data_IF_246570699383
#
_entry.id   IF_246570699383
#
_cell.length_a   1.000
_cell.length_b   1.000
_cell.length_c   1.000
_cell.angle_alpha   90.00
_cell.angle_beta   90.00
_cell.angle_gamma   90.00
#
_symmetry.space_group_name_H-M   'P 1'
#
loop_
_entity.id
_entity.type
_entity.pdbx_description
1 polymer ?
#
# COMPACT_ATOMS: atom_id res chain seq x y z
N UNK A 1 14.08 20.50 2.91
CA UNK A 1 13.89 19.33 3.62
C UNK A 1 13.88 18.60 4.50
N UNK A 2 15.45 18.47 5.08
CA UNK A 2 15.92 18.82 6.63
C UNK A 2 16.96 19.85 7.27
N UNK A 3 17.46 20.80 6.41
CA UNK A 3 17.88 22.05 6.76
C UNK A 3 19.62 21.62 7.29
N UNK A 4 19.89 20.30 7.07
CA UNK A 4 21.21 19.71 6.92
C UNK A 4 22.21 20.12 6.86
N UNK A 5 23.19 20.17 7.26
CA UNK A 5 24.69 20.88 6.77
C UNK A 5 25.10 20.09 6.08
N UNK A 6 26.28 20.38 4.94
CA UNK A 6 27.05 20.38 4.02
C UNK A 6 27.57 18.44 4.57
N UNK A 7 27.85 18.62 5.88
CA UNK A 7 28.83 17.48 6.64
C UNK A 7 27.59 15.88 6.66
N UNK A 8 26.39 16.68 6.81
CA UNK A 8 25.25 15.40 7.10
C UNK A 8 25.36 14.53 6.37
N UNK A 9 25.57 12.95 6.91
CA UNK A 9 25.19 11.55 6.19
C UNK A 9 23.97 12.12 5.58
N UNK A 10 24.38 11.19 4.10
CA UNK A 10 23.02 11.04 3.04
C UNK A 10 22.28 9.79 4.04
N UNK A 11 22.80 8.62 4.58
CA UNK A 11 21.67 7.93 4.92
C UNK A 11 21.38 8.19 6.33
N UNK A 12 21.39 9.19 7.11
CA UNK A 12 20.83 10.31 8.21
C UNK A 12 19.21 11.06 7.36
N UNK A 13 19.90 11.50 6.24
CA UNK A 13 18.87 12.32 5.61
C UNK A 13 17.69 11.67 5.09
N UNK A 14 18.08 10.02 4.49
CA UNK A 14 17.23 9.48 3.82
C UNK A 14 16.27 9.21 5.21
N UNK A 15 17.13 8.30 6.25
CA UNK A 15 15.70 7.91 7.28
C UNK A 15 15.14 8.55 7.96
N UNK A 16 15.40 9.98 8.04
CA UNK A 16 14.39 10.82 8.67
C UNK A 16 13.57 11.60 8.06
N UNK A 17 14.04 11.79 6.95
CA UNK A 17 12.84 12.10 5.59
C UNK A 17 12.09 10.81 4.71
N UNK A 18 12.17 9.50 5.13
CA UNK A 18 11.27 8.38 4.66
C UNK A 18 11.86 8.45 3.14
N UNK A 19 13.13 9.02 2.43
CA UNK A 19 12.98 9.37 0.91
C UNK A 19 13.44 7.85 0.28
N UNK A 20 13.63 7.25 -0.41
CA UNK A 20 14.43 6.24 -1.28
C UNK A 20 15.83 6.78 -1.50
N UNK A 21 16.86 6.13 -1.53
CA UNK A 21 18.12 6.95 -2.20
C UNK A 21 17.99 6.85 -3.62
N UNK A 22 18.82 7.60 -4.46
CA UNK A 22 18.77 8.33 -5.98
C UNK A 22 19.11 6.24 -6.33
N UNK A 23 20.24 5.40 -5.71
CA UNK A 23 20.17 4.43 -6.20
C UNK A 23 18.95 3.54 -6.32
N UNK A 24 18.18 3.25 -5.04
CA UNK A 24 17.19 2.54 -5.09
C UNK A 24 16.05 2.61 -6.18
N UNK A 25 15.99 3.86 -6.44
CA UNK A 25 14.59 4.41 -7.42
C UNK A 25 15.27 3.97 -8.48
N UNK A 26 16.48 4.04 -8.97
CA UNK A 26 17.04 3.46 -10.60
C UNK A 26 16.63 2.20 -10.28
N UNK A 27 17.47 1.10 -9.57
CA UNK A 27 16.84 0.00 -9.48
C UNK A 27 15.57 -0.62 -9.87
N UNK A 28 15.11 0.62 -8.51
CA UNK A 28 13.24 0.01 -9.31
C UNK A 28 13.04 0.22 -10.67
N UNK A 29 13.52 1.12 -11.33
CA UNK A 29 13.17 1.62 -12.38
C UNK A 29 13.53 0.86 -13.21
N UNK A 30 14.76 -0.03 -13.25
CA UNK A 30 15.20 -0.70 -14.06
C UNK A 30 14.78 -2.36 -14.03
N UNK A 31 14.10 -2.50 -12.64
CA UNK A 31 13.89 -3.52 -12.95
C UNK A 31 12.18 -3.89 -13.17
N UNK A 32 11.06 -2.74 -13.06
CA UNK A 32 9.68 -2.57 -13.51
C UNK A 32 9.84 -2.31 -14.94
N UNK A 33 10.90 -1.62 -15.31
CA UNK A 33 10.85 -1.92 -17.33
C UNK A 33 11.27 -2.85 -17.94
N UNK A 34 12.18 -3.78 -17.16
CA UNK A 34 12.35 -5.06 -17.55
C UNK A 34 11.18 -5.80 -17.19
N UNK A 35 10.49 -5.98 -16.35
CA UNK A 35 9.21 -7.05 -16.27
C UNK A 35 8.24 -6.28 -17.47
N UNK A 36 8.13 -5.25 -17.03
CA UNK A 36 6.87 -4.82 -18.31
C UNK A 36 7.28 -4.63 -20.11
N UNK A 37 8.75 -4.86 -20.18
CA UNK A 37 9.19 -5.65 -21.83
C UNK A 37 8.93 -7.14 -21.95
N UNK A 38 9.04 -7.80 -20.45
CA UNK A 38 8.87 -9.46 -20.78
C UNK A 38 6.92 -9.28 -21.17
N UNK A 39 6.39 -8.72 -20.53
CA UNK A 39 4.86 -8.49 -20.94
C UNK A 39 4.60 -7.82 -21.94
N UNK A 40 5.29 -7.65 -22.55
CA UNK A 40 5.06 -6.66 -24.22
C UNK A 40 5.13 -7.40 -25.51
N UNK A 41 4.65 -9.00 -25.66
CA UNK A 41 4.98 -10.05 -26.55
C UNK A 41 5.40 -9.38 -27.88
N UNK A 42 4.49 -7.91 -28.31
CA UNK A 42 5.00 -7.36 -29.70
C UNK A 42 5.99 -6.40 -29.75
N UNK A 43 6.65 -6.08 -28.38
CA UNK A 43 7.56 -4.91 -27.98
C UNK A 43 9.03 -5.64 -28.58
N UNK A 44 9.59 -4.73 -29.74
CA UNK A 44 10.75 -5.39 -30.01
C UNK A 44 12.03 -5.45 -29.29
N UNK A 45 11.71 -4.81 -28.02
CA UNK A 45 12.78 -5.21 -26.47
C UNK A 45 12.80 -6.56 -25.99
N UNK A 46 11.09 -7.12 -25.87
CA UNK A 46 10.52 -8.51 -25.57
C UNK A 46 11.65 -9.45 -26.34
N UNK A 47 12.02 -9.37 -27.17
CA UNK A 47 12.94 -10.43 -27.97
C UNK A 47 14.30 -10.51 -27.54
N UNK A 48 14.51 -9.08 -27.15
CA UNK A 48 15.83 -8.93 -26.53
C UNK A 48 16.27 -9.32 -25.21
N UNK A 49 14.73 -9.15 -24.78
CA UNK A 49 14.83 -9.37 -23.23
C UNK A 49 14.61 -10.38 -22.64
N UNK A 50 13.70 -11.85 -23.93
CA UNK A 50 14.26 -13.41 -23.41
C UNK A 50 15.03 -13.87 -24.05
N UNK A 51 15.39 -13.75 -25.03
CA UNK A 51 16.54 -14.03 -25.89
C UNK A 51 18.00 -14.59 -25.34
N UNK A 52 18.22 -13.19 -24.53
CA UNK A 52 19.01 -12.79 -23.51
C UNK A 52 20.32 -13.05 -24.13
N UNK A 53 20.44 -12.44 -25.70
CA UNK A 53 21.64 -12.69 -26.66
C UNK A 53 23.26 -12.86 -25.24
N UNK A 54 24.38 -14.06 -26.74
CA UNK A 54 25.34 -13.82 -26.04
C UNK A 54 26.18 -12.43 -26.45
N UNK A 55 27.08 -12.23 -25.32
CA UNK A 55 27.70 -10.84 -24.98
C UNK A 55 29.04 -11.14 -25.84
N UNK A 56 29.37 -9.89 -26.44
CA UNK A 56 30.70 -9.79 -27.16
C UNK A 56 31.19 -9.15 -26.35
N UNK A 57 30.99 -8.15 -25.29
CA UNK A 57 31.96 -7.44 -24.86
C UNK A 57 31.35 -7.27 -23.03
N UNK A 58 32.31 -7.08 -22.57
CA UNK A 58 32.39 -7.17 -20.58
C UNK A 58 31.84 -6.43 -19.88
N UNK A 59 30.84 -5.54 -20.81
CA UNK A 59 30.02 -4.42 -20.26
C UNK A 59 28.94 -5.21 -19.74
N UNK A 60 28.58 -4.59 -18.73
CA UNK A 60 26.98 -4.52 -18.53
C UNK A 60 25.88 -4.08 -18.94
N UNK A 61 25.03 -4.38 -19.37
CA UNK A 61 23.40 -3.77 -19.74
C UNK A 61 22.62 -3.52 -19.20
N UNK A 62 21.45 -2.85 -19.98
CA UNK A 62 20.11 -3.34 -19.18
C UNK A 62 19.90 -4.62 -18.86
N UNK A 63 19.69 -5.44 -19.41
CA UNK A 63 18.94 -6.47 -19.19
C UNK A 63 19.77 -7.21 -17.94
N UNK A 64 21.59 -7.60 -17.92
CA UNK A 64 22.22 -8.14 -17.26
C UNK A 64 21.88 -7.49 -15.66
N UNK A 65 22.42 -6.08 -15.64
CA UNK A 65 21.61 -5.21 -14.83
C UNK A 65 20.04 -5.27 -14.34
N UNK A 66 19.41 -5.59 -14.92
CA UNK A 66 18.22 -6.07 -13.93
C UNK A 66 17.79 -7.36 -13.69
N UNK A 67 18.42 -8.27 -14.53
CA UNK A 67 18.39 -9.52 -13.86
C UNK A 67 19.27 -9.88 -12.65
N UNK A 68 20.27 -9.15 -12.71
CA UNK A 68 21.24 -8.90 -11.23
C UNK A 68 20.45 -8.27 -10.15
N UNK A 69 19.83 -7.26 -10.35
CA UNK A 69 18.85 -6.74 -9.25
C UNK A 69 17.44 -7.58 -9.01
N UNK A 70 17.03 -8.46 -9.73
CA UNK A 70 16.06 -9.20 -10.25
C UNK A 70 16.14 -10.42 -8.98
N UNK A 71 17.84 -10.81 -9.14
CA UNK A 71 18.33 -12.27 -8.27
C UNK A 71 18.49 -11.75 -7.08
N UNK A 72 18.92 -10.32 -7.12
CA UNK A 72 19.89 -10.05 -5.25
C UNK A 72 18.51 -9.37 -4.59
N UNK A 73 16.93 -9.47 -5.13
CA UNK A 73 15.89 -9.12 -4.49
C UNK A 73 14.82 -10.41 -3.79
N UNK A 74 15.55 -11.55 -4.76
CA UNK A 74 14.96 -13.09 -5.01
C UNK A 74 13.63 -13.29 -5.30
N UNK A 75 13.14 -12.11 -6.10
CA UNK A 75 12.00 -12.48 -6.88
C UNK A 75 11.43 -13.19 -7.92
N UNK A 76 10.80 -13.95 -7.13
CA UNK A 76 10.38 -15.27 -8.18
C UNK A 76 10.50 -15.23 -9.68
N UNK A 77 10.83 -16.56 -10.77
CA UNK A 77 11.16 -16.41 -12.10
C UNK A 77 9.94 -15.68 -12.85
N UNK A 78 10.09 -14.42 -13.14
CA UNK A 78 8.60 -14.33 -14.13
C UNK A 78 8.78 -13.76 -15.23
N UNK A 79 8.23 -15.49 -15.91
CA UNK A 79 7.92 -15.90 -17.16
C UNK A 79 6.00 -14.91 -17.21
N UNK A 80 6.35 -14.83 -18.46
CA UNK A 80 4.52 -13.80 -17.88
C UNK A 80 3.68 -15.01 -18.96
N UNK A 81 2.68 -15.30 -18.43
CA UNK A 81 1.46 -16.08 -19.00
C UNK A 81 0.95 -15.29 -19.89
N UNK A 82 0.45 -13.98 -18.98
CA UNK A 82 -0.66 -13.33 -19.50
C UNK A 82 0.21 -11.62 -20.09
N UNK A 83 0.22 -12.03 -21.99
CA UNK A 83 0.47 -10.47 -22.14
C UNK A 83 -0.28 -9.46 -21.48
N UNK A 84 0.60 -8.34 -21.97
CA UNK A 84 -0.04 -6.87 -21.09
C UNK A 84 -0.97 -6.36 -22.70
N UNK A 85 -2.17 -6.37 -22.22
CA UNK A 85 -3.21 -6.34 -23.20
C UNK A 85 -2.61 -5.07 -23.96
N UNK A 86 -2.26 -4.47 -25.02
CA UNK A 86 -2.47 -3.18 -25.59
C UNK A 86 -3.95 -2.85 -25.65
N UNK A 87 -4.34 -2.05 -25.33
CA UNK A 87 -6.00 -1.43 -25.79
C UNK A 87 -6.78 -2.13 -26.23
N UNK A 88 -8.15 -2.83 -25.48
CA UNK A 88 -8.64 -3.89 -26.07
C UNK A 88 -9.71 -3.00 -26.73
N UNK A 89 -10.33 -2.86 -28.42
CA UNK A 89 -11.40 -3.03 -29.12
C UNK A 89 -12.77 -2.91 -28.40
N UNK A 90 -12.66 -2.43 -27.02
CA UNK A 90 -14.44 -1.94 -26.25
C UNK A 90 -14.37 -0.90 -27.03
N UNK A 91 -15.09 -0.50 -28.24
CA UNK A 91 -15.87 0.64 -28.48
C UNK A 91 -16.79 1.16 -27.26
N UNK A 92 -16.54 2.83 -27.35
CA UNK A 92 -17.36 3.71 -25.77
C UNK A 92 -18.44 3.82 -26.03
N UNK A 93 -19.50 2.97 -27.30
CA UNK A 93 -20.77 3.24 -27.52
C UNK A 93 -21.45 1.95 -27.27
N UNK A 94 -20.62 0.95 -26.92
CA UNK A 94 -21.44 -0.12 -26.69
C UNK A 94 -21.56 0.06 -24.59
N UNK A 95 -23.04 0.49 -24.75
CA UNK A 95 -23.18 0.86 -23.39
C UNK A 95 -24.19 0.31 -22.27
N UNK A 96 -22.82 -0.17 -21.63
CA UNK A 96 -23.60 -0.75 -20.48
C UNK A 96 -24.48 -0.56 -20.06
N UNK A 97 -25.93 -0.78 -19.53
CA UNK A 97 -26.57 -0.89 -18.59
C UNK A 97 -26.28 0.21 -17.47
N UNK A 98 -26.96 1.17 -17.33
CA UNK A 98 -26.16 1.88 -16.28
C UNK A 98 -26.39 1.13 -14.75
N UNK A 99 -25.81 0.33 -13.98
CA UNK A 99 -25.77 -0.36 -13.01
C UNK A 99 -26.04 0.55 -12.02
N UNK A 100 -26.38 0.51 -11.06
CA UNK A 100 -26.32 1.40 -10.02
C UNK A 100 -24.85 1.65 -8.93
N UNK A 101 -24.46 2.54 -8.83
CA UNK A 101 -22.85 2.02 -8.17
C UNK A 101 -23.17 3.44 -7.48
N UNK A 102 -23.16 2.88 -5.96
CA UNK A 102 -23.26 4.07 -4.70
C UNK A 102 -22.05 3.68 -4.09
N UNK A 103 -20.84 5.03 -3.85
CA UNK A 103 -19.47 5.02 -3.39
C UNK A 103 -19.82 5.68 -2.32
N UNK A 104 -20.77 6.01 -1.50
CA UNK A 104 -20.86 6.84 0.08
C UNK A 104 -22.21 6.64 0.13
N UNK A 105 -21.79 6.79 1.85
CA UNK A 105 -22.93 6.24 2.55
C UNK A 105 -23.31 7.99 3.28
N UNK A 106 -24.40 8.01 3.50
CA UNK A 106 -24.71 9.64 4.14
C UNK A 106 -24.43 9.90 5.51
N UNK A 107 -23.68 10.83 5.57
CA UNK A 107 -23.04 11.51 6.56
C UNK A 107 -21.64 10.55 7.22
N UNK A 108 -21.87 9.50 6.72
CA UNK A 108 -20.52 8.63 6.62
C UNK A 108 -19.04 9.45 5.92
N UNK A 109 -18.18 10.68 6.83
CA UNK A 109 -17.36 11.03 6.84
C UNK A 109 -15.89 10.52 6.82
N UNK A 110 -14.35 10.69 5.99
CA UNK A 110 -13.59 10.47 6.39
C UNK A 110 -12.74 10.68 7.67
N UNK A 111 -13.42 11.32 8.29
CA UNK A 111 -12.57 12.19 9.74
C UNK A 111 -11.89 10.70 10.19
N UNK A 112 -11.01 10.87 10.63
CA UNK A 112 -10.14 10.15 11.48
C UNK A 112 -10.86 10.47 12.94
N UNK A 113 -11.54 11.44 13.58
CA UNK A 113 -12.49 11.79 14.61
C UNK A 113 -13.98 11.02 14.18
N UNK A 114 -14.09 10.03 13.75
CA UNK A 114 -15.26 9.40 13.91
C UNK A 114 -15.62 8.10 15.18
N UNK A 115 -16.13 8.34 16.06
CA UNK A 115 -16.04 6.59 16.91
C UNK A 115 -16.37 5.71 16.03
N UNK A 116 -15.88 4.67 16.05
CA UNK A 116 -16.04 3.24 14.70
C UNK A 116 -18.09 3.19 15.25
N UNK A 117 -18.78 3.21 16.54
CA UNK A 117 -20.28 3.02 16.50
C UNK A 117 -20.98 4.32 15.65
N UNK A 118 -20.53 5.14 15.11
CA UNK A 118 -21.25 6.18 14.09
C UNK A 118 -21.68 5.57 12.96
N UNK A 119 -19.94 4.63 12.07
CA UNK A 119 -20.39 4.53 10.88
C UNK A 119 -21.28 3.13 10.75
N UNK A 120 -21.04 2.50 12.10
CA UNK A 120 -21.71 0.83 12.03
C UNK A 120 -23.39 1.25 12.12
N UNK A 121 -23.89 2.34 12.75
CA UNK A 121 -24.87 2.57 12.53
C UNK A 121 -25.75 3.11 11.30
N UNK A 122 -24.94 4.20 10.91
CA UNK A 122 -25.34 4.58 9.38
C UNK A 122 -25.50 3.36 8.68
N UNK A 123 -24.41 2.47 8.48
CA UNK A 123 -24.22 1.40 7.58
C UNK A 123 -25.56 0.36 7.61
N UNK A 124 -25.74 -0.30 9.06
CA UNK A 124 -26.61 -0.99 9.59
C UNK A 124 -27.91 -0.60 9.14
N UNK A 125 -28.18 0.71 9.18
CA UNK A 125 -29.44 1.47 8.98
C UNK A 125 -29.67 1.94 7.17
N UNK A 126 -28.71 1.85 6.90
CA UNK A 126 -28.83 2.27 5.49
C UNK A 126 -29.20 0.44 4.35
N UNK A 127 -28.47 -0.62 5.73
CA UNK A 127 -28.85 -2.05 5.11
C UNK A 127 -30.25 -2.27 5.16
N UNK A 128 -30.20 -1.90 6.22
CA UNK A 128 -31.88 -2.10 6.91
C UNK A 128 -33.64 -1.57 6.00
N UNK A 129 -33.30 -0.38 5.65
CA UNK A 129 -34.14 0.69 5.04
C UNK A 129 -33.61 0.24 3.35
N UNK A 130 -32.82 0.30 2.36
CA UNK A 130 -32.63 0.63 1.67
C UNK A 130 -33.01 -1.10 0.92
N UNK A 131 -31.83 -1.95 1.56
CA UNK A 131 -31.64 -3.18 1.26
C UNK A 131 -31.99 -4.29 2.37
N UNK A 132 -33.46 -4.36 2.17
CA UNK A 132 -33.75 -5.48 3.87
C UNK A 132 -34.17 -6.77 3.30
N UNK A 133 -33.55 -7.26 4.46
CA UNK A 133 -32.73 -8.89 3.80
C UNK A 133 -34.19 -9.78 3.33
N UNK A 134 -35.28 -9.36 3.61
CA UNK A 134 -36.31 -10.50 3.14
C UNK A 134 -37.34 -9.85 1.54
N UNK A 135 -36.65 -8.86 1.10
CA UNK A 135 -36.79 -8.65 -0.07
C UNK A 135 -35.32 -8.40 -1.17
N UNK A 136 -34.15 -8.51 -0.52
CA UNK A 136 -32.83 -8.45 -1.38
C UNK A 136 -32.07 -9.42 -0.95
N UNK A 137 -31.26 -10.26 -1.70
CA UNK A 137 -30.16 -11.00 -1.64
C UNK A 137 -28.92 -9.67 -1.66
N UNK A 138 -28.31 -9.88 -0.36
CA UNK A 138 -27.44 -9.27 -0.04
C UNK A 138 -25.67 -9.83 -0.05
N UNK A 139 -24.99 -9.58 -0.99
CA UNK A 139 -23.80 -10.31 -0.72
C UNK A 139 -22.60 -9.72 -0.59
N UNK A 140 -21.92 -9.81 0.62
CA UNK A 140 -21.07 -9.08 0.99
C UNK A 140 -19.42 -9.96 0.60
N UNK A 141 -18.31 -8.68 0.27
CA UNK A 141 -17.41 -9.63 -0.35
C UNK A 141 -15.94 -8.85 0.32
N UNK A 142 -14.85 -9.51 0.15
CA UNK A 142 -14.15 -8.96 0.98
C UNK A 142 -12.49 -9.60 0.20
N UNK A 143 -11.46 -9.06 0.00
CA UNK A 143 -10.06 -9.20 -0.03
C UNK A 143 -9.22 -8.93 1.01
N UNK A 144 -7.78 -9.47 1.15
CA UNK A 144 -6.92 -10.32 1.99
C UNK A 144 -5.56 -10.53 1.05
N UNK A 145 -4.29 -10.35 1.37
CA UNK A 145 -3.44 -11.09 0.92
C UNK A 145 -2.28 -10.48 2.04
N UNK A 146 -1.22 -11.87 2.26
CA UNK A 146 -0.35 -11.68 3.04
C UNK A 146 0.66 -10.70 2.84
N UNK A 147 1.57 -9.97 3.67
CA UNK A 147 2.29 -8.93 3.53
C UNK A 147 2.18 -8.39 2.38
N UNK A 148 0.50 -7.92 2.21
CA UNK A 148 0.22 -7.15 1.02
C UNK A 148 0.23 -7.48 -0.51
N UNK A 149 1.04 -8.79 -0.81
CA UNK A 149 1.28 -8.94 -2.20
C UNK A 149 1.18 -10.88 -2.06
N UNK A 150 1.22 -11.47 -1.04
CA UNK A 150 1.10 -13.26 -1.06
C UNK A 150 -0.10 -13.67 -0.69
N UNK A 151 0.08 -15.02 -1.08
CA UNK A 151 -1.44 -15.49 -0.49
C UNK A 151 -2.72 -15.10 -0.74
N UNK A 152 -3.06 -14.72 -1.33
CA UNK A 152 -4.56 -14.06 -1.18
C UNK A 152 -5.24 -14.43 -1.10
N UNK A 153 -6.38 -14.01 -0.64
CA UNK A 153 -7.99 -14.69 -0.52
C UNK A 153 -9.31 -13.70 -0.66
N UNK A 154 -10.13 -14.37 -1.60
CA UNK A 154 -11.43 -13.49 -1.69
C UNK A 154 -12.45 -14.49 -0.70
N UNK A 155 -12.91 -13.61 -0.50
CA UNK A 155 -14.65 -14.09 0.94
C UNK A 155 -15.88 -13.42 -0.03
N UNK A 156 -16.58 -14.18 -0.06
CA UNK A 156 -17.72 -14.18 -0.30
C UNK A 156 -19.07 -14.70 0.61
N UNK A 157 -19.55 -13.54 1.44
CA UNK A 157 -21.28 -14.06 1.90
C UNK A 157 -22.22 -13.70 1.48
N UNK A 158 -23.03 -14.81 0.89
CA UNK A 158 -24.45 -14.45 0.37
C UNK A 158 -25.33 -14.56 1.56
N UNK A 159 -26.72 -13.30 1.78
CA UNK A 159 -27.48 -13.47 2.66
C UNK A 159 -28.64 -13.83 1.82
N UNK A 160 -29.74 -14.63 1.29
CA UNK A 160 -30.51 -15.06 1.32
C UNK A 160 -31.73 -14.40 1.57
N UNK A 161 -33.13 -13.83 0.59
CA UNK A 161 -34.24 -13.94 1.65
C UNK A 161 -34.94 -14.97 2.39
N UNK A 162 -34.97 -15.98 2.25
CA UNK A 162 -35.05 -17.10 2.72
C UNK A 162 -34.90 -16.91 4.36
N UNK A 163 -33.75 -16.37 4.72
CA UNK A 163 -32.63 -16.64 5.91
C UNK A 163 -31.79 -17.69 5.67
N UNK A 164 -31.47 -18.26 4.24
CA UNK A 164 -30.24 -18.85 4.42
C UNK A 164 -29.22 -18.16 4.07
N UNK A 165 -28.28 -18.98 4.37
CA UNK A 165 -26.90 -18.41 3.72
C UNK A 165 -25.46 -18.75 3.16
N UNK A 166 -24.86 -18.15 2.05
CA UNK A 166 -23.46 -19.06 1.43
C UNK A 166 -22.20 -18.38 1.63
N UNK A 167 -21.58 -19.54 1.79
CA UNK A 167 -19.95 -18.86 2.48
C UNK A 167 -19.31 -19.44 1.39
N UNK A 168 -18.03 -18.62 0.79
CA UNK A 168 -17.23 -19.01 -0.03
C UNK A 168 -16.08 -18.35 0.12
N UNK A 169 -14.99 -19.32 0.14
CA UNK A 169 -13.51 -18.64 0.75
C UNK A 169 -12.67 -19.03 -0.82
N UNK A 170 -12.05 -18.20 -1.55
CA UNK A 170 -11.45 -18.10 -2.91
C UNK A 170 -9.81 -17.86 -2.49
N UNK A 171 -9.09 -19.04 -3.30
CA UNK A 171 -7.49 -18.75 -3.04
C UNK A 171 -7.55 -17.83 -4.34
N UNK A 172 -7.07 -16.79 -4.42
CA UNK A 172 -6.44 -15.88 -5.65
C UNK A 172 -5.04 -16.07 -5.84
N UNK A 173 -4.33 -16.94 -5.45
CA UNK A 173 -3.23 -17.18 -6.09
C UNK A 173 -2.52 -16.76 -4.95
N UNK A 174 -0.96 -16.94 -5.27
CA UNK A 174 0.35 -17.11 -4.41
C UNK A 174 0.59 -15.63 -4.09
N UNK A 175 0.64 -14.66 -5.55
CA UNK A 175 1.28 -13.55 -5.68
C UNK A 175 -0.24 -12.67 -6.09
N UNK A 176 -0.73 -11.88 -5.11
CA UNK A 176 -2.50 -11.62 -5.45
C UNK A 176 -1.89 -10.23 -4.35
N UNK A 177 -2.80 -9.14 -4.71
CA UNK A 177 -2.82 -7.90 -4.31
C UNK A 177 -4.14 -7.58 -3.20
N UNK A 178 -4.21 -6.97 -1.84
CA UNK A 178 -5.43 -6.98 -1.64
C UNK A 178 -6.53 -6.92 -2.76
N UNK A 179 -5.86 -5.69 -3.30
CA UNK A 179 -7.04 -5.05 -4.66
C UNK A 179 -7.74 -6.42 -5.60
N UNK A 180 -6.54 -7.32 -6.08
CA UNK A 180 -6.63 -8.02 -7.20
C UNK A 180 -7.79 -9.03 -6.39
N UNK A 181 -7.54 -9.43 -5.01
CA UNK A 181 -8.65 -10.44 -4.21
C UNK A 181 -9.75 -9.78 -3.73
N UNK A 182 -9.93 -8.58 -3.71
CA UNK A 182 -11.07 -7.88 -3.71
C UNK A 182 -12.29 -8.07 -5.12
N UNK A 183 -11.37 -7.67 -6.14
CA UNK A 183 -12.01 -7.88 -7.16
C UNK A 183 -12.38 -9.09 -7.85
N UNK A 184 -11.16 -10.18 -7.16
CA UNK A 184 -12.22 -11.77 -7.70
C UNK A 184 -13.49 -12.39 -6.70
N UNK A 185 -13.05 -11.35 -5.50
CA UNK A 185 -13.96 -11.49 -4.45
C UNK A 185 -15.46 -11.66 -5.49
N UNK A 186 -15.81 -10.12 -5.67
CA UNK A 186 -16.90 -9.64 -6.15
C UNK A 186 -17.05 -10.29 -7.65
N UNK A 187 -16.36 -10.71 -8.34
CA UNK A 187 -16.60 -11.84 -9.85
C UNK A 187 -16.84 -12.83 -9.02
N UNK A 188 -16.85 -13.86 -8.37
CA UNK A 188 -16.78 -14.92 -8.01
C UNK A 188 -18.68 -15.31 -7.00
N UNK A 189 -18.59 -13.53 -6.48
CA UNK A 189 -20.01 -13.76 -6.13
C UNK A 189 -21.30 -13.25 -7.66
N UNK A 190 -20.43 -12.17 -8.22
CA UNK A 190 -21.75 -12.34 -9.36
C UNK A 190 -21.74 -13.44 -10.23
N UNK A 191 -20.41 -14.79 -10.15
CA UNK A 191 -20.77 -15.75 -11.20
C UNK A 191 -21.55 -16.56 -10.13
N UNK A 192 -21.40 -16.76 -8.34
CA UNK A 192 -22.40 -17.62 -8.01
C UNK A 192 -23.99 -17.03 -8.12
N UNK A 193 -24.03 -15.93 -7.99
CA UNK A 193 -25.24 -15.16 -8.29
C UNK A 193 -25.85 -15.37 -9.62
N UNK A 194 -25.24 -15.29 -10.59
CA UNK A 194 -25.74 -16.00 -12.21
C UNK A 194 -26.33 -17.35 -12.34
N UNK A 195 -25.57 -18.41 -11.38
CA UNK A 195 -26.06 -20.09 -11.24
C UNK A 195 -27.01 -20.05 -10.72
N UNK A 196 -27.43 -19.22 -9.35
CA UNK A 196 -28.56 -19.95 -8.54
C UNK A 196 -30.15 -18.86 -9.44
N UNK A 197 -30.83 -20.13 -9.17
CA UNK A 197 -32.41 -20.19 -10.00
C UNK A 197 -33.00 -18.84 -8.86
N UNK A 198 -32.68 -18.91 -7.49
CA UNK A 198 -32.89 -17.85 -7.01
C UNK A 198 -32.98 -16.35 -7.19
N UNK A 199 -31.97 -16.09 -8.13
CA UNK A 199 -31.57 -14.91 -8.52
C UNK A 199 -32.30 -14.38 -9.43
N UNK A 200 -32.98 -15.28 -10.33
CA UNK A 200 -33.89 -15.21 -11.58
C UNK A 200 -35.50 -13.98 -10.69
N UNK A 201 -34.94 -12.83 -11.40
CA UNK A 201 -35.62 -11.52 -11.48
C UNK A 201 -35.84 -11.05 -9.83
N UNK A 202 -34.70 -11.78 -8.88
CA UNK A 202 -34.45 -10.91 -7.69
C UNK A 202 -33.85 -9.41 -7.35
N UNK A 203 -33.83 -9.30 -6.53
CA UNK A 203 -33.33 -7.78 -6.42
C UNK A 203 -32.01 -8.03 -5.51
N UNK A 204 -30.86 -7.59 -6.07
CA UNK A 204 -29.53 -7.81 -5.65
C UNK A 204 -28.60 -6.85 -5.31
N UNK A 205 -27.79 -6.70 -4.34
CA UNK A 205 -26.72 -6.03 -4.16
C UNK A 205 -25.64 -6.85 -3.71
N UNK A 206 -24.15 -6.26 -4.28
CA UNK A 206 -23.18 -6.48 -3.85
C UNK A 206 -22.64 -5.09 -3.19
N UNK A 207 -21.72 -5.58 -1.72
CA UNK A 207 -21.57 -5.12 -0.83
C UNK A 207 -20.17 -5.43 -0.77
N UNK A 208 -19.15 -4.09 -0.64
CA UNK A 208 -17.54 -4.75 -1.04
C UNK A 208 -17.68 -3.52 -0.25
N UNK A 209 -16.19 -2.85 0.59
CA UNK A 209 -15.26 -2.38 1.20
C UNK A 209 -14.61 -1.56 0.54
N UNK A 210 -13.86 -2.35 -1.19
CA UNK A 210 -13.08 -2.18 -2.22
C UNK A 210 -13.61 -1.29 -3.23
N UNK A 211 -13.55 0.08 -2.62
CA UNK A 211 -13.52 1.51 -3.36
C UNK A 211 -13.05 1.68 -4.61
N UNK A 212 -11.88 0.89 -4.83
CA UNK A 212 -11.20 1.39 -5.51
C UNK A 212 -11.12 0.23 -6.73
N UNK A 213 -11.78 -0.63 -6.23
CA UNK A 213 -12.44 -1.81 -7.36
C UNK A 213 -13.83 -1.20 -8.08
N UNK A 214 -14.81 -0.50 -7.37
CA UNK A 214 -15.46 0.01 -7.89
C UNK A 214 -14.92 1.35 -8.85
N UNK A 215 -13.81 1.91 -8.40
CA UNK A 215 -13.22 3.43 -9.47
C UNK A 215 -12.90 2.89 -10.26
N UNK A 216 -12.43 1.59 -10.61
CA UNK A 216 -11.56 0.88 -11.88
C UNK A 216 -12.97 0.60 -12.36
N UNK A 217 -14.13 -0.05 -12.08
CA UNK A 217 -15.26 -0.50 -12.69
C UNK A 217 -15.94 0.66 -13.28
N UNK A 218 -16.04 1.80 -12.96
CA UNK A 218 -16.42 3.06 -14.12
C UNK A 218 -15.58 3.87 -14.65
N UNK A 219 -14.12 2.90 -14.65
CA UNK A 219 -13.09 3.74 -15.38
C UNK A 219 -13.00 2.50 -17.17
N UNK A 220 -13.47 2.93 -17.68
CA UNK A 220 -13.57 2.07 -19.38
C UNK A 220 -11.73 1.78 -19.87
N UNK A 221 -10.72 1.78 -18.52
CA UNK A 221 -9.48 1.66 -19.18
C UNK A 221 -8.92 0.39 -18.41
N UNK A 222 -9.68 -0.21 -17.66
CA UNK A 222 -8.71 -0.77 -16.87
C UNK A 222 -9.20 -2.36 -17.21
N UNK A 223 -8.30 -3.16 -17.48
CA UNK A 223 -8.10 -4.39 -18.28
C UNK A 223 -8.03 -5.27 -17.13
N UNK A 224 -7.76 -5.05 -15.81
CA UNK A 224 -7.69 -5.88 -14.81
C UNK A 224 -9.07 -6.29 -14.17
N UNK A 225 -10.02 -5.45 -14.44
CA UNK A 225 -11.79 -5.59 -14.09
C UNK A 225 -12.51 -6.03 -15.30
N UNK A 226 -11.78 -6.25 -16.42
CA UNK A 226 -13.01 -6.54 -17.21
C UNK A 226 -13.62 -8.22 -17.29
N UNK A 227 -12.99 -9.25 -16.52
CA UNK A 227 -13.96 -10.44 -16.33
C UNK A 227 -14.68 -9.94 -15.34
N UNK A 228 -14.19 -9.30 -14.35
CA UNK A 228 -15.66 -8.57 -13.05
C UNK A 228 -16.42 -7.93 -13.72
N UNK A 229 -16.28 -6.93 -14.64
CA UNK A 229 -16.99 -6.35 -15.83
C UNK A 229 -18.23 -7.07 -16.25
N UNK A 230 -17.34 -7.75 -17.01
CA UNK A 230 -18.38 -8.89 -18.06
C UNK A 230 -19.84 -9.92 -16.66
N UNK A 231 -18.86 -10.65 -15.66
CA UNK A 231 -19.69 -11.01 -14.99
C UNK A 231 -20.89 -9.96 -14.16
N UNK A 232 -20.36 -8.94 -13.31
CA UNK A 232 -21.67 -8.28 -13.46
C UNK A 232 -22.58 -7.53 -14.51
N UNK A 233 -21.93 -7.36 -15.72
CA UNK A 233 -22.93 -7.13 -16.81
C UNK A 233 -24.20 -8.86 -16.72
N UNK A 234 -23.34 -9.51 -17.06
CA UNK A 234 -24.34 -10.99 -16.90
C UNK A 234 -25.12 -10.99 -15.92
N UNK A 235 -24.98 -10.67 -14.40
CA UNK A 235 -25.70 -10.66 -12.88
C UNK A 235 -26.69 -9.40 -13.62
N UNK A 236 -26.37 -8.40 -14.17
CA UNK A 236 -27.22 -7.78 -14.22
C UNK A 236 -28.40 -7.57 -15.53
N UNK A 237 -28.12 -8.60 -16.43
CA UNK A 237 -29.79 -9.28 -17.23
C UNK A 237 -30.05 -10.59 -16.50
N UNK A 238 -29.38 -10.80 -15.38
CA UNK A 238 -30.45 -12.12 -14.47
C UNK A 238 -31.30 -11.14 -13.86
N UNK A 239 -30.74 -10.49 -12.59
CA UNK A 239 -31.41 -10.38 -11.57
C UNK A 239 -32.43 -8.79 -12.42
N UNK A 240 -33.59 -8.82 -11.54
CA UNK A 240 -34.56 -7.93 -11.75
C UNK A 240 -34.45 -6.23 -11.35
N UNK A 241 -33.40 -6.05 -10.48
CA UNK A 241 -32.67 -5.00 -9.91
C UNK A 241 -31.38 -5.47 -9.71
N UNK A 242 -30.23 -4.36 -9.75
CA UNK A 242 -28.76 -4.93 -9.09
C UNK A 242 -28.02 -3.44 -8.96
N UNK A 243 -27.45 -3.65 -7.67
CA UNK A 243 -27.06 -2.45 -7.04
C UNK A 243 -25.38 -2.51 -6.37
N UNK A 244 -24.01 -2.17 -6.77
CA UNK A 244 -23.01 -2.01 -6.18
C UNK A 244 -22.85 -0.70 -4.98
N UNK A 245 -22.86 -1.39 -4.47
CA UNK A 245 -22.98 -0.56 -2.66
C UNK A 245 -21.61 -0.37 -2.43
N UNK A 246 -21.01 0.22 -2.39
CA UNK A 246 -19.76 0.53 -1.21
C UNK A 246 -20.17 0.40 0.83
N UNK A 247 -19.21 0.01 1.35
CA UNK A 247 -19.32 -0.05 2.99
C UNK A 247 -18.43 0.23 3.50
N UNK A 248 -18.18 1.10 4.55
CA UNK A 248 -16.88 1.04 5.63
C UNK A 248 -16.42 -0.32 6.02
N UNK A 249 -15.06 -0.85 5.35
CA UNK A 249 -14.39 -2.11 6.32
C UNK A 249 -14.09 -1.32 7.67
N UNK A 250 -14.31 -2.74 8.68
CA UNK A 250 -13.83 -2.65 10.19
C UNK A 250 -14.76 -1.70 11.25
N UNK A 251 -16.13 -1.67 10.76
CA UNK A 251 -17.18 -0.81 11.68
C UNK A 251 -18.30 -2.46 12.29
N UNK A 252 -17.52 -3.29 12.56
CA UNK A 252 -18.46 -4.10 13.00
C UNK A 252 -20.14 -4.87 12.18
N UNK A 253 -19.82 -4.30 10.88
CA UNK A 253 -20.87 -4.84 9.70
C UNK A 253 -20.99 -6.61 10.05
N UNK A 254 -21.79 -7.77 10.53
CA UNK A 254 -21.79 -8.38 10.51
C UNK A 254 -21.24 -9.44 9.17
N UNK A 255 -22.00 -9.39 8.15
CA UNK A 255 -21.78 -9.59 6.64
C UNK A 255 -20.67 -9.37 6.15
N UNK A 256 -20.08 -8.39 6.72
CA UNK A 256 -18.63 -7.99 5.80
C UNK A 256 -17.48 -8.39 7.05
N UNK A 257 -17.66 -8.72 8.24
CA UNK A 257 -17.02 -9.21 9.39
C UNK A 257 -16.70 -10.94 8.29
N UNK A 258 -18.00 -11.45 8.32
CA UNK A 258 -17.68 -12.79 7.39
C UNK A 258 -16.85 -13.00 6.52
N UNK A 259 -17.41 -11.51 5.16
CA UNK A 259 -16.14 -12.32 4.22
C UNK A 259 -14.93 -11.76 4.51
N UNK A 260 -14.69 -10.89 5.88
CA UNK A 260 -13.10 -10.80 5.66
C UNK A 260 -12.68 -12.09 6.48
N UNK A 261 -13.36 -12.85 7.46
CA UNK A 261 -12.96 -13.91 7.86
C UNK A 261 -12.69 -14.95 6.79
N UNK A 262 -13.53 -15.13 5.62
CA UNK A 262 -13.47 -15.91 4.26
C UNK A 262 -12.22 -15.85 3.75
N UNK A 263 -11.92 -14.63 3.21
CA UNK A 263 -11.03 -13.80 2.62
C UNK A 263 -9.79 -14.20 3.27
N UNK A 264 -9.39 -14.49 4.64
CA UNK A 264 -8.54 -14.82 5.54
C UNK A 264 -8.02 -16.47 5.25
N UNK A 265 -9.72 -17.12 5.45
CA UNK A 265 -9.38 -18.63 5.20
C UNK A 265 -8.75 -18.96 3.51
N UNK A 266 -9.25 -18.25 2.34
CA UNK A 266 -8.81 -18.04 0.94
C UNK A 266 -7.34 -18.11 1.22
N UNK A 267 -7.14 -17.23 2.15
CA UNK A 267 -5.34 -17.05 1.96
C UNK A 267 -4.51 -18.32 2.67
N UNK A 268 -5.25 -18.74 3.52
CA UNK A 268 -5.08 -20.12 3.96
C UNK A 268 -5.23 -21.56 3.06
N UNK A 269 -5.79 -21.33 1.97
CA UNK A 269 -6.05 -22.37 1.25
C UNK A 269 -4.59 -23.06 0.70
N UNK A 270 -4.96 -24.09 -0.38
CA UNK A 270 -3.73 -24.29 -1.31
C UNK A 270 -3.81 -23.32 -2.52
N UNK A 271 -3.05 -22.74 -2.53
CA UNK A 271 -2.40 -21.36 -3.56
C UNK A 271 -2.36 -22.19 -4.93
N UNK A 272 -2.95 -22.04 -6.20
CA UNK A 272 -2.49 -22.49 -7.35
C UNK A 272 -1.38 -21.18 -7.49
N UNK A 273 -0.19 -21.49 -8.11
CA UNK A 273 1.13 -20.87 -8.43
C UNK A 273 0.72 -20.54 -10.20
N UNK A 274 0.26 -19.38 -10.28
CA UNK A 274 0.20 -18.71 -11.82
C UNK A 274 1.13 -17.53 -11.58
N UNK A 275 1.81 -17.63 -12.88
CA UNK A 275 2.73 -16.54 -13.89
C UNK A 275 2.27 -15.08 -13.28
N UNK A 276 2.70 -14.17 -12.13
CA UNK A 276 1.95 -12.94 -12.26
C UNK A 276 2.14 -12.26 -13.14
N UNK A 277 1.00 -11.37 -13.56
CA UNK A 277 0.60 -10.21 -13.90
C UNK A 277 1.47 -9.24 -13.76
N UNK A 278 2.02 -8.20 -14.68
CA UNK A 278 2.89 -6.86 -14.65
C UNK A 278 2.67 -5.97 -13.56
N UNK A 279 1.88 -5.64 -12.93
CA UNK A 279 1.18 -5.27 -12.05
C UNK A 279 1.35 -5.68 -10.47
N UNK A 280 1.15 -6.97 -10.32
CA UNK A 280 1.46 -8.19 -9.71
C UNK A 280 3.06 -7.99 -9.15
N UNK A 281 3.82 -7.82 -10.13
CA UNK A 281 4.95 -8.21 -10.65
C UNK A 281 5.84 -6.72 -9.81
N UNK A 282 5.08 -5.94 -10.62
CA UNK A 282 5.36 -4.44 -9.50
C UNK A 282 5.26 -3.97 -8.50
N UNK A 283 3.95 -4.60 -8.06
CA UNK A 283 3.46 -4.49 -6.14
C UNK A 283 5.22 -5.84 -5.49
N UNK A 284 5.59 -6.45 -6.15
CA UNK A 284 6.46 -7.33 -5.27
C UNK A 284 7.57 -6.82 -5.56
N UNK A 285 7.89 -6.39 -6.35
CA UNK A 285 9.02 -5.75 -6.42
C UNK A 285 9.15 -4.15 -5.28
N UNK A 286 8.26 -3.50 -5.80
CA UNK A 286 7.90 -2.20 -4.89
C UNK A 286 8.24 -2.51 -3.23
N UNK A 287 7.49 -4.08 -3.11
CA UNK A 287 7.23 -4.04 -1.29
C UNK A 287 8.80 -4.93 -0.84
N UNK A 288 9.68 -5.75 -1.95
CA UNK A 288 10.92 -6.45 -1.81
C UNK A 288 11.69 -4.85 -1.32
N UNK A 289 11.84 -4.20 -2.49
CA UNK A 289 12.92 -2.82 -2.35
C UNK A 289 12.49 -1.84 -1.04
N UNK A 290 10.97 -1.77 -0.55
CA UNK A 290 10.54 -0.98 0.37
C UNK A 290 10.77 -1.76 1.93
N UNK A 291 10.71 -3.41 1.91
CA UNK A 291 11.69 -4.51 3.05
C UNK A 291 13.21 -4.18 2.89
N UNK A 292 14.00 -3.79 1.71
CA UNK A 292 15.05 -3.91 2.35
C UNK A 292 15.86 -2.34 2.62
N UNK A 293 15.02 -1.16 2.51
CA UNK A 293 14.56 0.07 2.30
C UNK A 293 14.62 0.20 4.39
N UNK A 294 13.88 -0.44 4.61
CA UNK A 294 13.54 -0.30 6.21
C UNK A 294 14.48 -1.57 7.13
N UNK A 295 15.04 -2.23 6.57
CA UNK A 295 16.90 -3.02 6.73
C UNK A 295 17.23 -1.99 7.02
N UNK A 296 17.94 -1.17 5.95
CA UNK A 296 19.04 -0.50 5.93
C UNK A 296 18.28 0.96 7.06
N UNK A 297 17.57 1.16 7.42
CA UNK A 297 16.78 2.44 7.84
C UNK A 297 16.05 2.21 9.38
N UNK A 298 16.07 1.14 10.11
CA UNK A 298 15.81 0.72 11.41
C UNK A 298 15.39 1.55 12.14
N UNK A 299 15.62 2.89 12.59
CA UNK A 299 14.85 4.24 12.81
C UNK A 299 14.33 4.90 12.04
N UNK A 300 13.82 5.19 11.13
CA UNK A 300 12.68 5.65 10.45
C UNK A 300 11.52 5.43 11.08
N UNK A 301 11.18 6.47 11.44
CA UNK A 301 9.52 6.60 12.13
C UNK A 301 8.61 7.61 11.52
N UNK A 302 8.19 6.98 10.57
CA UNK A 302 7.23 7.76 9.85
C UNK A 302 5.56 8.77 10.74
N UNK A 303 5.73 7.93 11.96
CA UNK A 303 4.69 9.18 13.04
C UNK A 303 5.42 9.69 14.03
N UNK A 304 6.93 10.24 13.65
CA UNK A 304 7.95 10.84 14.40
C UNK A 304 7.12 12.52 14.97
N UNK A 305 7.01 12.59 16.30
CA UNK A 305 6.50 13.96 16.57
C UNK A 305 7.31 15.39 16.31
N UNK A 306 8.30 14.90 15.19
CA UNK A 306 9.01 16.09 14.82
C UNK A 306 8.33 16.77 13.66
N UNK A 307 7.36 15.75 13.30
CA UNK A 307 6.64 16.35 12.02
C UNK A 307 5.72 17.12 12.27
N UNK A 308 5.17 17.39 13.90
CA UNK A 308 4.25 18.38 14.63
C UNK A 308 5.06 19.77 14.97
N UNK A 309 6.50 19.69 14.62
CA UNK A 309 6.91 20.94 14.83
C UNK A 309 7.32 21.94 14.01
N UNK A 310 7.07 22.78 14.26
CA UNK A 310 7.57 24.05 13.44
C UNK A 310 8.99 23.96 12.33
N UNK A 311 8.87 24.50 11.17
CA UNK A 311 10.08 24.27 10.15
C UNK A 311 11.74 24.27 10.85
N UNK A 312 11.59 25.46 11.45
CA UNK A 312 12.87 25.83 12.27
C UNK A 312 13.31 25.01 13.33
N UNK A 313 12.14 24.03 14.56
CA UNK A 313 12.43 23.50 15.28
C UNK A 313 12.96 22.17 14.85
N UNK A 314 12.14 21.81 13.90
CA UNK A 314 12.66 20.26 12.55
C UNK A 314 13.81 20.63 11.97
N UNK A 315 14.58 21.70 11.81
CA UNK A 315 15.56 21.44 11.47
C UNK A 315 17.14 21.40 12.69
N UNK A 316 16.13 21.97 13.55
CA UNK A 316 17.32 22.19 14.76
C UNK A 316 17.48 21.16 15.52
N UNK A 317 16.07 20.17 15.69
CA UNK A 317 16.32 18.56 16.30
C UNK A 317 16.66 17.48 15.26
N UNK A 318 16.70 17.80 13.80
CA UNK A 318 17.38 16.85 13.18
C UNK A 318 18.75 17.28 13.41
N UNK A 319 19.69 18.66 13.12
CA UNK A 319 20.62 18.79 13.32
C UNK A 319 21.67 18.12 14.84
N UNK A 320 20.51 18.34 15.67
CA UNK A 320 20.70 17.57 17.04
C UNK A 320 20.80 16.37 17.22
N UNK A 321 19.90 14.97 16.76
CA UNK A 321 20.21 13.86 16.60
C UNK A 321 20.98 13.66 15.39
N UNK A 322 21.51 14.11 14.31
CA UNK A 322 22.23 13.83 13.45
C UNK A 322 23.75 13.91 13.84
N UNK A 323 24.00 15.19 15.25
CA UNK A 323 25.17 15.22 15.45
C UNK A 323 25.67 16.64 14.65
N UNK A 324 25.19 16.95 12.98
CA UNK A 324 25.48 17.84 12.42
C UNK A 324 25.48 19.11 12.42
N UNK A 325 25.27 19.69 14.04
CA UNK A 325 24.87 21.40 14.26
C UNK A 325 25.98 22.07 14.43
N UNK A 326 25.53 23.65 14.71
CA UNK A 326 26.54 24.23 14.65
C UNK A 326 27.04 24.58 15.75
N UNK A 327 27.83 23.42 17.15
CA UNK A 327 28.72 23.48 18.22
C UNK A 327 30.01 23.61 17.74
N UNK A 328 30.67 23.97 18.43
CA UNK A 328 31.97 24.19 18.66
C UNK A 328 32.80 22.97 17.84
N UNK A 329 32.47 21.60 18.79
CA UNK A 329 33.04 20.21 18.10
C UNK A 329 33.13 20.15 16.82
N UNK A 330 31.62 20.12 16.08
CA UNK A 330 31.31 19.99 14.79
C UNK A 330 31.92 20.86 13.53
N UNK A 331 31.99 21.95 14.22
CA UNK A 331 32.31 23.19 13.44
C UNK A 331 33.85 22.75 13.31
N UNK A 332 34.44 22.40 14.48
CA UNK A 332 35.94 23.21 14.67
C UNK A 332 36.35 21.42 13.17
N UNK A 333 35.77 20.35 14.05
CA UNK A 333 36.01 19.01 13.69
C UNK A 333 35.73 19.18 12.03
N UNK A 334 34.84 19.07 11.83
CA UNK A 334 33.80 19.05 10.45
C UNK A 334 34.92 20.04 9.11
N UNK A 335 34.33 21.40 9.45
CA UNK A 335 34.66 22.37 8.70
C UNK A 335 35.69 23.32 9.25
N UNK A 336 36.45 23.00 10.37
CA UNK A 336 38.38 23.91 10.61
C UNK A 336 37.66 25.50 10.75
N UNK A 337 36.57 25.55 11.66
CA UNK A 337 35.93 26.99 11.92
C UNK A 337 36.29 27.01 12.95
N UNK A 338 36.92 28.05 13.52
CA UNK A 338 36.78 28.40 15.31
C UNK A 338 38.21 28.46 15.92
N UNK A 339 38.79 28.53 17.16
CA UNK A 339 39.79 28.31 17.37
C UNK A 339 39.72 26.67 18.39
N UNK A 340 38.72 25.88 18.58
CA UNK A 340 38.97 24.92 18.89
C UNK A 340 37.37 24.01 19.47
N UNK A 341 37.41 22.81 19.58
CA UNK A 341 36.17 22.14 19.25
C UNK A 341 35.96 22.08 21.52
N UNK A 342 36.62 22.77 22.32
CA UNK A 342 36.78 22.95 23.68
C UNK A 342 35.14 23.80 23.83
N UNK A 343 34.77 23.25 24.87
CA UNK A 343 33.21 24.24 25.61
C UNK A 343 34.14 24.69 26.60
N UNK A 344 33.80 25.96 26.38
CA UNK A 344 34.03 26.63 27.63
C UNK A 344 33.65 26.86 28.83
N UNK A 345 33.26 25.97 29.23
CA UNK A 345 33.21 25.06 30.58
C UNK A 345 34.69 24.38 30.79
N UNK A 346 35.36 24.26 30.05
CA UNK A 346 37.07 23.79 30.19
C UNK A 346 36.82 22.17 29.62
N UNK A 347 35.65 21.60 28.93
CA UNK A 347 35.59 20.29 28.54
C UNK A 347 36.11 20.48 27.37
N UNK A 348 36.77 19.37 26.99
CA UNK A 348 37.71 18.95 25.50
C UNK A 348 36.73 19.04 24.67
N UNK A 349 35.17 19.25 24.07
CA UNK A 349 34.17 19.01 23.14
C UNK A 349 32.95 20.10 23.77
N UNK A 350 32.66 20.71 23.03
CA UNK A 350 31.14 21.21 22.76
C UNK A 350 30.17 20.32 21.78
N UNK A 351 29.90 19.33 22.67
CA UNK A 351 29.17 18.64 21.09
C UNK A 351 27.69 18.71 22.02
N UNK A 352 26.39 17.75 21.67
CA UNK A 352 24.90 17.92 21.86
C UNK A 352 25.01 18.02 22.99
N UNK A 353 25.59 16.57 23.70
CA UNK A 353 25.31 15.89 25.21
C UNK A 353 26.09 17.23 26.13
N UNK A 354 27.23 17.54 25.61
CA UNK A 354 27.38 18.52 26.98
C UNK A 354 26.85 19.68 26.90
N UNK A 355 26.07 20.12 25.28
CA UNK A 355 25.53 21.19 25.73
C UNK A 355 23.41 21.06 26.42
N UNK A 356 23.51 19.70 26.32
CA UNK A 356 22.32 19.68 26.77
C UNK A 356 21.95 18.37 27.97
N UNK A 357 23.47 18.07 28.47
CA UNK A 357 23.11 17.06 29.60
C UNK A 357 24.53 17.50 30.80
N UNK A 358 25.59 17.83 30.48
CA UNK A 358 26.54 18.06 31.44
C UNK A 358 27.27 19.22 31.73
N UNK A 359 27.04 20.30 30.52
CA UNK A 359 27.68 21.75 30.79
C UNK A 359 26.79 22.08 32.40
N UNK A 360 27.90 22.64 32.98
CA UNK A 360 27.95 23.25 34.22
C UNK A 360 27.34 24.65 34.29
N UNK A 361 27.92 25.44 33.22
CA UNK A 361 27.53 26.75 32.72
C UNK A 361 26.36 27.09 32.08
N UNK A 362 25.20 25.71 31.49
CA UNK A 362 24.03 25.47 31.51
C UNK A 362 22.83 24.97 32.08
N UNK A 363 23.26 24.93 33.16
CA UNK A 363 22.88 24.30 34.52
C UNK A 363 20.95 24.81 34.63
N UNK A 364 21.45 26.02 35.33
CA UNK A 364 20.18 26.81 35.09
C UNK A 364 18.96 26.81 34.10
N UNK A 365 19.86 26.93 33.06
CA UNK A 365 18.94 26.75 31.61
C UNK A 365 18.39 25.54 31.55
N UNK A 366 18.84 24.31 31.60
CA UNK A 366 18.65 22.38 31.59
C UNK A 366 17.81 22.57 32.68
N UNK A 367 17.71 22.97 34.11
CA UNK A 367 17.00 22.95 34.68
C UNK A 367 15.64 23.87 34.25
N UNK A 368 15.43 24.26 33.98
CA UNK A 368 14.36 25.38 33.65
C UNK A 368 13.93 24.95 32.27
N UNK A 369 14.53 24.39 31.20
CA UNK A 369 13.63 23.67 30.07
C UNK A 369 13.98 22.82 29.78
N UNK A 370 15.03 21.44 30.07
CA UNK A 370 15.61 20.04 29.76
C UNK A 370 15.73 19.53 31.60
N UNK A 371 14.81 19.75 32.28
CA UNK A 371 15.12 18.79 33.43
C UNK A 371 15.38 17.57 33.76
N UNK A 372 15.21 16.56 32.99
CA UNK A 372 15.60 15.52 32.74
C UNK A 372 16.51 14.80 31.92
N UNK A 373 17.32 14.16 32.18
CA UNK A 373 18.25 13.51 31.17
C UNK A 373 17.69 12.50 29.99
N UNK A 374 17.65 12.74 28.75
CA UNK A 374 17.29 12.22 28.07
C UNK A 374 18.28 11.74 26.43
N UNK A 375 18.27 10.29 25.80
CA UNK A 375 19.18 10.34 24.83
C UNK A 375 19.11 11.34 24.09
N UNK A 376 19.71 11.73 23.51
CA UNK A 376 19.88 12.79 22.04
C UNK A 376 19.40 12.33 21.19
N UNK A 377 20.14 11.18 20.46
CA UNK A 377 19.57 10.13 19.33
C UNK A 377 18.54 9.93 18.80
N UNK A 378 17.62 9.33 20.10
CA UNK A 378 16.49 8.60 20.10
C UNK A 378 15.26 9.40 20.52
N UNK A 379 15.28 10.54 21.80
CA UNK A 379 14.44 11.20 22.64
C UNK A 379 14.27 12.23 23.21
N UNK A 380 14.82 12.85 21.61
CA UNK A 380 14.63 14.53 21.35
C UNK A 380 13.48 15.04 20.92
N UNK A 381 12.22 14.22 20.55
CA UNK A 381 11.03 14.10 20.52
C UNK A 381 10.07 13.35 20.91
N UNK A 382 9.97 12.92 22.00
CA UNK A 382 8.47 12.81 22.77
C UNK A 382 8.09 13.94 24.10
N UNK A 383 7.42 14.72 23.72
CA UNK A 383 6.07 15.56 24.69
C UNK A 383 5.41 16.48 24.08
#
# INVERSE_FOLDING_TARGET
MTGGTKSTPKNSMESVTGLESLEDRRKKKIVCQYTKFQHLANHPVCKLVTNNPRRRLKRTNFTASAQQIHKSLELPDLRPDTPLQSSIDWPPWNQQSQIETVKDIDAVTRKKSMIKREPHCLTQNMLDTKYPSNHWIRAFTDGSASEAVRDGGGGVYIEWPDNSSSKISIPTGKYSTNYKAEAEALQEAAKVLVNSEATHLAKVVLLTDARSVLDALDSTKCPEVNALAQAITTLSLTASKLVLQWIPGHVDIFGNDVADQLAKEGGMMEQIQHNPSYNETKTLINSALDCHWRQEHPQHNSKDAIHKLSRAEQVTIFRLRTGHNRLKHNLFSRFKIGDGPNCPCGANCQDAQKVLQDCPLLEDARLKYWPEPREINTSLVLV
#
